data_IF_278097999959
#
_entry.id   IF_278097999959
#
_cell.length_a   1.000
_cell.length_b   1.000
_cell.length_c   1.000
_cell.angle_alpha   90.00
_cell.angle_beta   90.00
_cell.angle_gamma   90.00
#
_symmetry.space_group_name_H-M   'P 1'
#
loop_
_entity.id
_entity.type
_entity.pdbx_description
1 polymer ?
#
# COMPACT_ATOMS: atom_id res chain seq x y z
N UNK A 1 53.78 -11.59 -44.22
CA UNK A 1 52.14 -11.46 -43.56
C UNK A 1 51.96 -10.02 -43.15
N UNK A 2 51.23 -9.55 -44.28
CA UNK A 2 50.61 -8.42 -44.50
C UNK A 2 49.74 -7.25 -43.33
N UNK A 3 50.64 -6.91 -42.75
CA UNK A 3 49.45 -5.69 -41.74
C UNK A 3 48.91 -5.13 -42.69
N UNK A 4 47.44 -5.99 -42.75
CA UNK A 4 46.26 -4.63 -43.37
C UNK A 4 45.75 -3.93 -42.39
N UNK A 5 46.21 -2.62 -42.79
CA UNK A 5 45.19 -1.40 -42.17
C UNK A 5 44.05 -0.61 -42.53
N UNK A 6 42.90 -1.36 -42.13
CA UNK A 6 41.49 -1.00 -42.55
C UNK A 6 41.26 0.17 -42.53
N UNK A 7 41.00 1.29 -43.35
CA UNK A 7 40.50 2.63 -43.23
C UNK A 7 39.25 2.46 -44.03
N UNK A 8 37.91 2.79 -42.92
CA UNK A 8 36.91 3.01 -44.11
C UNK A 8 36.60 1.72 -44.92
N UNK A 9 36.98 0.53 -44.82
CA UNK A 9 36.51 -0.06 -45.80
C UNK A 9 37.12 -0.77 -47.05
N UNK A 10 38.17 0.39 -47.18
CA UNK A 10 39.12 0.79 -48.25
C UNK A 10 40.05 -0.48 -48.15
N UNK A 11 40.47 -1.96 -48.83
CA UNK A 11 41.38 -2.73 -48.60
C UNK A 11 42.62 -2.29 -49.54
N UNK A 12 43.73 -1.55 -48.86
CA UNK A 12 45.09 -0.82 -49.30
C UNK A 12 45.75 -2.03 -49.02
N UNK A 13 46.89 -2.24 -50.00
CA UNK A 13 47.89 -3.11 -49.85
C UNK A 13 48.88 -2.72 -49.47
N UNK A 14 49.75 -3.26 -48.83
CA UNK A 14 50.79 -2.79 -47.56
C UNK A 14 51.69 -2.24 -48.66
N UNK A 15 51.81 -2.52 -49.98
CA UNK A 15 53.46 -2.56 -50.92
C UNK A 15 52.93 -0.69 -51.58
N UNK A 16 51.51 -0.39 -51.36
CA UNK A 16 50.93 0.76 -52.10
C UNK A 16 51.02 1.59 -51.07
N UNK A 17 50.92 1.25 -49.72
CA UNK A 17 50.91 1.96 -48.37
C UNK A 17 52.47 2.48 -48.63
N UNK A 18 53.19 1.89 -48.45
CA UNK A 18 55.12 1.94 -47.83
C UNK A 18 55.68 3.28 -49.00
N UNK A 19 54.71 2.95 -50.48
CA UNK A 19 55.47 3.97 -51.84
C UNK A 19 55.04 5.38 -51.69
N UNK A 20 53.45 5.66 -50.55
CA UNK A 20 52.75 6.67 -50.58
C UNK A 20 53.85 8.27 -50.04
N UNK A 21 53.99 9.40 -50.59
CA UNK A 21 54.49 10.07 -49.92
C UNK A 21 54.17 10.56 -48.31
N UNK A 22 54.99 11.20 -47.83
CA UNK A 22 54.97 11.23 -46.29
C UNK A 22 53.48 12.21 -46.16
N UNK A 23 54.10 13.12 -46.76
CA UNK A 23 52.40 14.71 -47.12
C UNK A 23 50.89 13.72 -47.63
N UNK A 24 51.09 12.73 -48.13
CA UNK A 24 49.59 12.29 -47.82
C UNK A 24 49.34 11.31 -46.69
N UNK A 25 50.60 10.64 -46.78
CA UNK A 25 50.28 10.14 -45.02
C UNK A 25 50.26 10.96 -43.82
N UNK A 26 50.76 12.06 -43.86
CA UNK A 26 49.89 12.86 -42.58
C UNK A 26 48.59 13.57 -43.24
N UNK A 27 47.88 13.89 -44.56
CA UNK A 27 47.02 14.30 -44.19
C UNK A 27 46.08 13.33 -44.38
N UNK A 28 46.05 12.35 -43.91
CA UNK A 28 45.17 10.59 -44.20
C UNK A 28 44.87 10.65 -42.61
N UNK A 29 46.18 10.86 -42.03
CA UNK A 29 46.06 10.60 -40.14
C UNK A 29 45.14 12.36 -39.38
N UNK A 30 45.53 12.78 -40.38
CA UNK A 30 44.99 14.70 -40.18
C UNK A 30 43.43 13.98 -40.14
N UNK A 31 43.10 13.84 -41.69
CA UNK A 31 41.86 13.40 -41.78
C UNK A 31 41.18 12.18 -40.83
N UNK A 32 41.16 11.38 -40.53
CA UNK A 32 41.28 10.26 -39.68
C UNK A 32 40.75 10.70 -37.88
N UNK A 33 41.56 11.80 -38.11
CA UNK A 33 41.72 12.55 -36.08
C UNK A 33 40.63 13.26 -36.73
N UNK A 34 40.30 14.17 -37.74
CA UNK A 34 38.98 15.23 -37.76
C UNK A 34 37.80 14.16 -37.90
N UNK A 35 38.13 13.16 -38.44
CA UNK A 35 36.79 12.50 -38.78
C UNK A 35 36.56 11.41 -37.14
N UNK A 36 37.15 11.53 -36.27
CA UNK A 36 37.06 10.94 -35.15
C UNK A 36 36.72 11.66 -34.40
N UNK A 37 37.12 13.07 -34.56
CA UNK A 37 36.72 14.11 -33.33
C UNK A 37 35.30 14.84 -34.02
N UNK A 38 34.52 14.95 -35.35
CA UNK A 38 33.81 14.88 -35.49
C UNK A 38 32.18 13.86 -35.06
N UNK A 39 32.94 12.49 -35.03
CA UNK A 39 31.45 11.42 -34.55
C UNK A 39 31.74 11.40 -33.17
N UNK A 40 32.30 11.93 -32.11
CA UNK A 40 32.10 12.31 -30.52
C UNK A 40 31.56 13.78 -30.66
N UNK A 41 31.59 14.17 -31.62
CA UNK A 41 31.02 15.43 -31.06
C UNK A 41 29.16 15.37 -31.64
N UNK A 42 29.75 14.52 -32.46
CA UNK A 42 27.85 14.32 -33.36
C UNK A 42 27.21 13.11 -31.92
N UNK A 43 27.76 12.43 -31.91
CA UNK A 43 27.59 11.76 -30.37
C UNK A 43 27.22 12.24 -29.25
N UNK A 44 27.82 13.41 -28.76
CA UNK A 44 27.70 14.18 -27.42
C UNK A 44 26.34 14.92 -28.09
N UNK A 45 26.02 15.29 -29.19
CA UNK A 45 24.74 16.54 -29.43
C UNK A 45 23.83 15.66 -29.82
N UNK A 46 23.83 14.55 -30.19
CA UNK A 46 22.79 13.39 -30.54
C UNK A 46 22.24 12.85 -29.08
N UNK A 47 23.40 12.85 -27.70
CA UNK A 47 22.78 12.04 -26.75
C UNK A 47 22.01 13.79 -26.10
N UNK A 48 22.26 14.30 -25.80
CA UNK A 48 21.76 15.76 -25.73
C UNK A 48 20.28 16.25 -25.81
N UNK A 49 20.54 16.34 -27.61
CA UNK A 49 19.17 16.28 -27.89
C UNK A 49 18.19 15.09 -27.71
N UNK A 50 18.28 14.04 -27.48
CA UNK A 50 17.68 12.78 -26.82
C UNK A 50 16.82 13.21 -25.59
N UNK A 51 18.02 13.76 -24.35
CA UNK A 51 18.25 14.16 -23.19
C UNK A 51 16.65 15.31 -23.13
N UNK A 52 16.55 16.07 -24.14
CA UNK A 52 15.99 17.30 -24.44
C UNK A 52 14.45 16.97 -24.75
N UNK A 53 14.81 16.32 -25.71
CA UNK A 53 13.59 15.72 -26.37
C UNK A 53 12.47 14.79 -25.20
N UNK A 54 13.23 14.11 -24.55
CA UNK A 54 12.58 13.50 -23.18
C UNK A 54 12.00 14.49 -22.27
N UNK A 55 13.20 15.77 -21.90
CA UNK A 55 12.49 17.01 -21.21
C UNK A 55 11.14 17.80 -21.80
N UNK A 56 10.92 17.70 -23.34
CA UNK A 56 10.27 18.40 -23.69
C UNK A 56 9.08 17.26 -23.63
N UNK A 57 8.87 16.10 -23.90
CA UNK A 57 7.79 15.37 -24.09
C UNK A 57 6.90 14.58 -22.83
N UNK A 58 7.96 15.32 -21.47
CA UNK A 58 7.56 14.84 -20.17
C UNK A 58 6.16 15.54 -20.10
N UNK A 59 4.96 14.96 -20.33
CA UNK A 59 3.51 15.74 -19.84
C UNK A 59 3.03 14.19 -18.48
N UNK A 60 1.60 15.10 -17.90
CA UNK A 60 1.34 14.20 -16.72
C UNK A 60 0.22 13.16 -17.65
N UNK A 61 0.61 13.04 -18.70
CA UNK A 61 0.02 11.67 -19.41
C UNK A 61 0.75 10.52 -19.34
N UNK A 62 1.59 10.76 -19.55
CA UNK A 62 2.94 10.07 -19.51
C UNK A 62 4.12 9.55 -18.59
N UNK A 63 4.28 10.73 -17.04
CA UNK A 63 4.63 11.34 -16.03
C UNK A 63 4.01 11.02 -14.87
N UNK A 64 4.35 10.61 -13.60
CA UNK A 64 3.88 11.18 -12.51
C UNK A 64 3.45 12.11 -11.97
N UNK A 65 4.12 13.14 -12.86
CA UNK A 65 4.17 14.81 -12.28
C UNK A 65 2.73 15.25 -12.48
N UNK A 66 2.41 16.32 -11.70
CA UNK A 66 1.22 16.88 -11.73
C UNK A 66 0.65 17.79 -12.75
N UNK A 67 -0.38 17.53 -13.38
CA UNK A 67 -0.69 18.66 -14.49
C UNK A 67 -0.07 20.08 -14.26
N UNK A 68 -0.11 20.74 -13.04
CA UNK A 68 0.27 22.03 -12.93
C UNK A 68 2.32 22.15 -13.39
N UNK A 69 2.70 20.90 -13.83
CA UNK A 69 4.17 20.95 -14.34
C UNK A 69 4.42 20.80 -15.65
N UNK A 70 3.02 20.75 -16.48
CA UNK A 70 3.30 20.54 -17.99
C UNK A 70 3.53 21.99 -18.61
N UNK A 71 4.25 21.33 -19.70
CA UNK A 71 4.35 22.94 -20.18
C UNK A 71 3.12 23.76 -20.94
N UNK A 72 3.56 24.65 -20.99
CA UNK A 72 1.95 26.12 -21.26
C UNK A 72 1.43 25.74 -22.22
N UNK A 73 1.79 24.81 -23.42
CA UNK A 73 1.36 24.50 -25.05
C UNK A 73 0.89 23.03 -24.57
N UNK A 74 0.46 22.41 -23.62
CA UNK A 74 -0.54 21.17 -23.44
C UNK A 74 -1.22 21.30 -23.73
N UNK A 75 -1.85 20.57 -24.23
CA UNK A 75 -3.15 21.03 -24.50
C UNK A 75 -4.07 20.32 -23.11
N UNK A 76 -4.62 21.58 -22.58
CA UNK A 76 -5.32 21.68 -21.33
C UNK A 76 -6.58 20.16 -21.65
N UNK A 77 -7.25 19.63 -20.73
CA UNK A 77 -7.78 18.43 -20.49
C UNK A 77 -9.21 19.14 -20.84
N UNK A 78 -9.51 18.90 -21.89
CA UNK A 78 -11.21 18.99 -22.07
C UNK A 78 -11.61 18.84 -20.30
N UNK A 79 -12.47 20.02 -20.33
CA UNK A 79 -13.07 20.29 -18.89
C UNK A 79 -14.46 19.35 -19.44
N UNK A 80 -14.64 18.54 -18.87
CA UNK A 80 -16.07 17.75 -18.76
C UNK A 80 -17.36 18.49 -19.17
N UNK A 81 -18.20 18.24 -20.05
CA UNK A 81 -19.33 19.31 -20.38
C UNK A 81 -20.04 18.88 -18.82
N UNK A 82 -20.33 19.84 -18.38
CA UNK A 82 -21.40 19.67 -17.20
C UNK A 82 -22.56 19.06 -17.68
N UNK A 83 -22.83 18.60 -16.67
CA UNK A 83 -24.45 17.09 -16.80
C UNK A 83 -25.44 18.37 -16.31
N UNK A 84 -26.52 18.58 -17.01
CA UNK A 84 -27.61 18.87 -17.40
C UNK A 84 -28.78 18.56 -15.96
N UNK A 85 -28.20 17.12 -15.62
CA UNK A 85 -28.86 16.55 -14.27
C UNK A 85 -28.70 17.61 -13.31
N UNK A 86 -30.48 17.86 -12.88
CA UNK A 86 -30.07 18.90 -11.54
C UNK A 86 -29.28 17.68 -10.27
N UNK A 87 -28.75 18.73 -9.36
CA UNK A 87 -28.28 17.75 -8.03
C UNK A 87 -29.07 17.49 -7.23
N UNK A 88 -28.78 15.83 -6.68
CA UNK A 88 -29.76 15.49 -6.45
C UNK A 88 -30.25 13.69 -6.83
N UNK A 89 -30.64 12.90 -6.04
CA UNK A 89 -31.43 11.61 -6.81
C UNK A 89 -32.36 12.20 -7.88
N UNK A 90 -31.90 11.32 -8.71
CA UNK A 90 -32.79 11.45 -10.38
C UNK A 90 -34.18 11.44 -10.08
N UNK A 91 -35.17 12.08 -10.62
CA UNK A 91 -36.83 11.17 -10.69
C UNK A 91 -36.68 9.86 -10.51
N UNK A 92 -37.68 9.27 -9.80
CA UNK A 92 -37.90 7.85 -9.93
C UNK A 92 -36.80 7.05 -8.78
N UNK A 93 -35.96 7.28 -8.35
CA UNK A 93 -34.99 6.59 -7.61
C UNK A 93 -35.74 6.74 -5.93
N UNK A 94 -35.36 4.89 -6.01
CA UNK A 94 -35.35 4.57 -4.40
C UNK A 94 -34.96 5.46 -3.47
N UNK A 95 -35.80 6.06 -2.34
CA UNK A 95 -34.85 6.91 -0.99
C UNK A 95 -34.40 5.42 -0.35
N UNK A 96 -33.10 6.00 0.27
CA UNK A 96 -32.32 4.50 1.32
C UNK A 96 -32.35 5.57 2.41
N UNK A 97 -33.24 5.06 3.46
CA UNK A 97 -32.93 5.56 4.78
C UNK A 97 -32.01 4.23 5.41
N UNK A 98 -31.64 4.73 6.72
CA UNK A 98 -30.63 3.87 7.76
C UNK A 98 -31.54 2.92 7.73
N UNK A 99 -31.15 1.70 8.04
CA UNK A 99 -31.17 0.43 8.22
C UNK A 99 -31.92 0.45 9.45
N UNK A 100 -33.03 -0.23 10.04
CA UNK A 100 -33.02 0.18 11.45
C UNK A 100 -32.23 -1.22 11.80
N UNK A 101 -32.23 -1.81 12.87
CA UNK A 101 -31.73 -3.05 13.51
C UNK A 101 -32.99 -3.88 14.18
N UNK A 102 -33.18 -5.12 14.04
CA UNK A 102 -34.68 -5.48 14.47
C UNK A 102 -34.58 -5.25 16.01
N UNK A 103 -35.99 -5.69 16.81
CA UNK A 103 -35.99 -5.01 18.54
C UNK A 103 -35.54 -6.11 18.82
N UNK A 104 -35.57 -7.83 18.43
CA UNK A 104 -34.80 -9.08 18.82
C UNK A 104 -32.74 -8.47 19.24
N UNK A 105 -32.24 -7.60 18.17
CA UNK A 105 -31.27 -7.23 18.30
C UNK A 105 -30.72 -6.36 18.80
N UNK A 106 -31.79 -5.36 19.48
CA UNK A 106 -31.41 -4.35 20.49
C UNK A 106 -31.06 -4.73 22.01
N UNK A 107 -30.31 -4.42 22.72
CA UNK A 107 -30.11 -4.59 23.86
C UNK A 107 -31.16 -4.44 24.59
N UNK A 108 -31.98 -3.02 24.72
CA UNK A 108 -32.97 -2.96 25.04
C UNK A 108 -33.89 -1.99 24.34
N UNK A 109 -35.42 -2.07 24.36
CA UNK A 109 -36.13 -0.95 24.18
C UNK A 109 -36.71 -0.15 25.28
N UNK A 110 -36.47 1.13 24.76
CA UNK A 110 -37.18 2.18 26.18
C UNK A 110 -38.52 2.93 25.18
N UNK A 111 -39.90 2.82 25.78
CA UNK A 111 -40.87 3.16 25.36
C UNK A 111 -40.90 4.35 25.84
N UNK A 112 -41.05 5.16 24.89
CA UNK A 112 -41.12 7.34 25.49
C UNK A 112 -42.67 7.60 24.65
N UNK A 113 -43.58 7.87 26.02
CA UNK A 113 -45.01 7.86 25.67
C UNK A 113 -45.00 9.35 25.63
N UNK A 114 -45.88 10.53 24.99
CA UNK A 114 -46.46 11.81 25.34
C UNK A 114 -47.64 11.51 26.82
N UNK A 115 -46.69 12.26 28.15
CA UNK A 115 -48.16 12.31 28.65
C UNK A 115 -48.78 13.52 28.79
N UNK A 116 -48.87 14.42 27.45
CA UNK A 116 -49.99 15.27 27.62
C UNK A 116 -49.59 15.97 26.44
N UNK A 117 -50.97 16.37 26.14
CA UNK A 117 -50.88 16.89 24.53
C UNK A 117 -50.36 18.20 24.06
N UNK A 118 -49.59 18.05 22.94
CA UNK A 118 -48.94 19.69 22.82
C UNK A 118 -49.54 20.57 22.25
N UNK A 119 -50.67 20.31 21.89
CA UNK A 119 -51.98 21.45 21.30
C UNK A 119 -52.88 22.02 22.62
N UNK A 120 -53.34 21.37 23.30
CA UNK A 120 -54.19 21.99 24.48
C UNK A 120 -54.00 21.31 25.69
N UNK A 121 -52.44 20.38 26.17
CA UNK A 121 -52.21 20.48 27.67
C UNK A 121 -52.67 19.23 28.59
N UNK A 122 -54.15 18.53 27.50
CA UNK A 122 -54.66 17.72 28.11
C UNK A 122 -53.83 16.02 28.07
N UNK A 123 -54.10 15.26 29.12
CA UNK A 123 -53.12 14.21 29.54
C UNK A 123 -54.12 13.03 28.29
N UNK A 124 -52.51 12.45 27.69
CA UNK A 124 -52.75 11.19 27.01
C UNK A 124 -52.68 10.09 27.80
N UNK A 125 -53.53 9.10 26.93
CA UNK A 125 -54.30 7.56 28.09
C UNK A 125 -53.97 7.00 26.45
N UNK A 126 -53.40 5.99 26.00
CA UNK A 126 -53.49 5.24 24.90
C UNK A 126 -52.41 4.57 24.29
N UNK A 127 -52.22 3.30 23.55
CA UNK A 127 -51.17 2.55 23.38
C UNK A 127 -51.07 2.99 21.98
N UNK A 128 -49.82 3.17 20.92
CA UNK A 128 -49.63 3.43 20.07
C UNK A 128 -48.95 1.65 19.28
N UNK A 129 -49.50 1.18 18.38
CA UNK A 129 -49.52 -0.15 17.67
C UNK A 129 -48.03 -0.30 16.62
N UNK A 130 -47.42 1.22 16.18
CA UNK A 130 -46.59 1.66 15.44
C UNK A 130 -45.94 2.78 15.38
N UNK A 131 -45.24 2.57 16.51
CA UNK A 131 -44.16 3.84 16.86
C UNK A 131 -43.20 3.82 16.06
N UNK A 132 -42.96 5.10 15.87
CA UNK A 132 -41.76 5.94 15.30
C UNK A 132 -40.42 5.46 16.15
N UNK A 133 -39.90 4.42 15.37
CA UNK A 133 -38.62 3.67 15.62
C UNK A 133 -37.77 4.77 15.47
N UNK A 134 -36.28 5.08 16.80
CA UNK A 134 -35.22 5.99 17.00
C UNK A 134 -33.89 4.69 17.10
N UNK A 135 -33.30 4.34 16.86
CA UNK A 135 -32.02 3.80 17.11
C UNK A 135 -30.49 4.24 17.07
N UNK A 136 -30.12 4.37 18.37
CA UNK A 136 -28.85 4.87 19.13
C UNK A 136 -28.00 3.47 19.01
N UNK A 137 -26.95 3.17 18.37
CA UNK A 137 -25.64 2.61 17.90
C UNK A 137 -24.42 2.92 18.50
N UNK A 138 -23.78 2.25 19.93
CA UNK A 138 -22.81 2.97 20.75
C UNK A 138 -22.04 1.44 20.79
N UNK A 139 -20.63 2.15 21.09
CA UNK A 139 -19.66 1.37 20.93
C UNK A 139 -19.42 1.39 22.50
N UNK A 140 -19.30 -0.57 23.05
CA UNK A 140 -19.09 -0.12 24.46
C UNK A 140 -17.49 0.26 24.60
N UNK A 141 -17.42 0.82 25.97
CA UNK A 141 -15.71 1.08 26.35
C UNK A 141 -14.98 -0.31 26.30
N UNK A 142 -13.83 0.09 25.61
CA UNK A 142 -12.95 -0.95 25.24
C UNK A 142 -11.36 -1.12 25.92
N UNK A 143 -11.65 -2.07 26.90
CA UNK A 143 -10.85 -2.48 27.97
C UNK A 143 -9.38 -3.44 27.79
N UNK A 144 -8.01 -3.40 28.01
CA UNK A 144 -7.47 -4.87 27.84
C UNK A 144 -7.40 -5.57 29.14
N UNK A 145 -7.58 -6.95 28.55
CA UNK A 145 -7.75 -7.81 29.81
C UNK A 145 -6.11 -8.25 29.98
N UNK A 146 -5.20 -7.49 31.25
CA UNK A 146 -4.03 -8.09 31.77
C UNK A 146 -4.18 -8.75 32.98
N UNK A 147 -3.66 -9.38 32.57
CA UNK A 147 -2.79 -11.16 32.97
C UNK A 147 -1.76 -11.03 34.08
N UNK A 148 -1.48 -10.72 34.98
CA UNK A 148 0.26 -10.87 35.34
C UNK A 148 0.88 -12.49 35.88
N UNK A 149 1.71 -13.29 35.42
CA UNK A 149 2.35 -14.15 35.47
C UNK A 149 3.69 -13.74 36.42
N UNK A 150 3.59 -13.99 37.73
CA UNK A 150 4.45 -14.46 38.85
C UNK A 150 5.37 -15.32 38.80
N UNK A 151 6.71 -15.82 38.17
CA UNK A 151 7.37 -16.79 38.47
C UNK A 151 8.39 -16.43 39.57
N UNK A 152 8.31 -16.86 40.72
CA UNK A 152 8.73 -16.55 41.83
C UNK A 152 10.43 -17.90 41.85
N UNK A 153 10.82 -17.29 42.28
CA UNK A 153 12.20 -17.95 42.47
C UNK A 153 12.76 -18.38 44.42
N UNK A 154 13.05 -19.75 44.71
CA UNK A 154 12.74 -20.25 45.23
C UNK A 154 14.44 -21.00 46.03
N UNK A 155 14.48 -20.73 47.10
CA UNK A 155 16.07 -21.60 47.32
C UNK A 155 15.87 -23.28 48.13
N UNK A 156 16.47 -23.92 47.97
CA UNK A 156 16.46 -25.25 48.09
C UNK A 156 17.42 -25.15 49.32
N UNK A 157 16.12 -25.70 50.71
CA UNK A 157 17.55 -25.63 51.67
C UNK A 157 17.91 -26.99 52.44
N UNK A 158 18.30 -27.69 51.47
CA UNK A 158 19.32 -29.50 51.47
C UNK A 158 20.38 -28.57 50.60
N UNK A 159 20.21 -28.12 49.10
CA UNK A 159 21.24 -27.98 48.25
C UNK A 159 22.22 -26.62 48.07
N UNK A 160 20.97 -25.44 48.55
CA UNK A 160 21.08 -23.90 47.96
C UNK A 160 21.21 -24.01 46.42
N UNK A 161 20.34 -24.50 45.95
CA UNK A 161 19.81 -24.44 44.72
C UNK A 161 18.66 -23.24 44.34
N UNK A 162 18.93 -22.48 43.85
CA UNK A 162 17.88 -21.68 43.60
C UNK A 162 17.09 -21.99 42.15
N UNK A 163 15.57 -22.11 42.36
CA UNK A 163 14.90 -23.02 41.63
C UNK A 163 13.78 -21.84 41.35
N UNK A 164 13.66 -21.21 39.60
CA UNK A 164 12.64 -20.44 39.46
C UNK A 164 11.79 -20.90 38.53
N UNK A 165 10.30 -20.70 39.10
CA UNK A 165 9.04 -21.18 38.44
C UNK A 165 9.09 -20.83 37.10
N UNK A 166 8.93 -22.09 36.03
CA UNK A 166 8.29 -21.80 34.42
C UNK A 166 7.09 -20.99 33.97
N UNK A 167 7.12 -20.57 33.32
CA UNK A 167 5.85 -20.19 32.80
C UNK A 167 5.31 -21.59 31.79
N UNK A 168 3.99 -21.40 32.25
CA UNK A 168 3.36 -22.10 31.43
C UNK A 168 2.87 -22.22 30.22
N UNK A 169 3.49 -23.38 29.37
CA UNK A 169 3.04 -23.75 27.97
C UNK A 169 2.07 -22.79 27.44
N UNK A 170 0.88 -22.74 27.58
CA UNK A 170 -0.23 -22.13 26.92
C UNK A 170 -0.29 -20.57 27.40
N UNK A 171 0.77 -20.37 27.81
CA UNK A 171 1.11 -18.69 28.12
C UNK A 171 1.64 -18.22 27.47
N UNK A 172 1.24 -16.87 26.36
CA UNK A 172 2.13 -16.77 24.67
C UNK A 172 3.38 -15.99 25.82
N UNK A 173 4.91 -16.43 24.81
CA UNK A 173 5.76 -15.83 25.53
C UNK A 173 6.26 -14.50 25.06
N UNK A 174 5.71 -14.05 24.21
CA UNK A 174 5.77 -12.58 23.10
C UNK A 174 4.76 -11.41 24.65
N UNK A 175 3.65 -11.71 25.11
CA UNK A 175 3.10 -11.33 26.22
C UNK A 175 1.55 -10.93 25.82
N UNK A 176 1.68 -10.90 24.22
CA UNK A 176 0.23 -10.13 23.36
C UNK A 176 -0.95 -11.67 23.34
N UNK A 177 -2.13 -11.75 23.71
CA UNK A 177 -3.35 -12.75 23.46
C UNK A 177 -3.11 -12.84 21.70
N UNK A 178 -3.94 -14.05 21.88
CA UNK A 178 -4.46 -14.05 20.26
C UNK A 178 -5.48 -13.29 19.15
N UNK A 179 -6.14 -12.62 20.32
CA UNK A 179 -7.05 -11.72 19.59
C UNK A 179 -6.18 -9.95 19.43
N UNK A 180 -5.11 -9.71 20.10
CA UNK A 180 -4.37 -8.72 19.88
C UNK A 180 -3.37 -9.30 18.39
N UNK A 181 -3.05 -10.27 18.63
CA UNK A 181 -2.00 -10.91 17.01
C UNK A 181 -3.17 -10.38 15.86
N UNK A 182 -4.26 -11.21 15.99
CA UNK A 182 -5.68 -11.07 15.22
C UNK A 182 -5.76 -9.80 14.83
N UNK A 183 -6.14 -8.57 15.63
CA UNK A 183 -6.15 -7.17 15.14
C UNK A 183 -4.99 -6.23 14.49
N UNK A 184 -4.14 -6.89 14.98
CA UNK A 184 -2.67 -6.41 14.06
C UNK A 184 -2.95 -6.71 12.82
N UNK A 185 -3.12 -8.35 12.97
CA UNK A 185 -3.10 -8.69 11.15
C UNK A 185 -4.03 -7.97 10.22
N UNK A 186 -5.32 -8.31 11.17
CA UNK A 186 -6.64 -7.34 10.19
C UNK A 186 -6.57 -6.09 9.75
N UNK A 187 -5.97 -5.32 11.14
CA UNK A 187 -5.08 -3.86 10.65
C UNK A 187 -4.29 -3.00 9.98
N UNK A 188 -3.45 -4.31 9.40
CA UNK A 188 -2.22 -4.05 8.47
C UNK A 188 -2.29 -5.44 7.71
N UNK A 189 -3.43 -6.07 7.50
CA UNK A 189 -3.61 -6.79 5.98
C UNK A 189 -4.52 -6.15 5.22
N UNK A 190 -5.98 -6.51 5.76
CA UNK A 190 -6.97 -5.78 5.27
C UNK A 190 -7.60 -4.30 4.92
N UNK A 191 -7.12 -3.85 6.18
CA UNK A 191 -7.12 -2.14 6.09
C UNK A 191 -6.01 -1.65 5.71
N UNK A 192 -4.77 -2.46 4.97
CA UNK A 192 -3.54 -1.88 4.80
C UNK A 192 -3.33 -0.66 5.77
N UNK A 193 -3.27 -0.66 7.24
CA UNK A 193 -2.60 0.44 7.72
C UNK A 193 -1.26 0.78 8.09
N UNK A 194 -0.61 1.27 8.02
CA UNK A 194 0.70 1.42 8.11
C UNK A 194 1.09 0.66 9.70
N UNK A 195 2.81 0.38 9.96
CA UNK A 195 2.92 -0.02 11.29
C UNK A 195 2.62 1.38 12.64
N UNK A 196 2.59 2.33 12.06
CA UNK A 196 2.52 3.82 12.96
C UNK A 196 1.30 3.43 12.76
N UNK A 197 0.24 3.28 11.83
CA UNK A 197 -1.26 3.83 12.57
C UNK A 197 -1.56 2.58 13.26
N UNK A 198 -1.30 1.83 12.99
CA UNK A 198 -1.35 0.15 13.78
C UNK A 198 -1.01 0.54 15.27
N UNK A 199 0.17 0.99 15.65
CA UNK A 199 0.34 1.56 17.07
C UNK A 199 -0.29 1.98 17.92
N UNK A 200 -0.71 3.12 16.52
CA UNK A 200 -1.66 4.38 17.37
C UNK A 200 -2.62 3.94 17.26
N UNK A 201 -3.73 3.32 16.77
CA UNK A 201 -5.10 2.29 16.98
C UNK A 201 -5.30 1.53 17.58
N UNK A 202 -4.34 0.82 17.99
CA UNK A 202 -3.92 -0.31 19.26
C UNK A 202 -3.98 0.41 20.67
N UNK A 203 -3.25 1.71 20.43
CA UNK A 203 -3.37 2.61 21.52
C UNK A 203 -4.49 3.37 22.01
N UNK A 204 -5.37 3.92 20.76
CA UNK A 204 -6.29 4.84 20.63
C UNK A 204 -7.77 4.36 21.02
N UNK A 205 -7.82 3.56 20.74
CA UNK A 205 -8.80 2.37 20.51
C UNK A 205 -8.86 1.26 21.98
N UNK A 206 -8.04 0.36 21.35
CA UNK A 206 -7.67 -0.77 22.47
C UNK A 206 -6.85 -0.49 23.93
N UNK A 207 -6.31 1.23 24.22
CA UNK A 207 -5.64 0.68 25.38
C UNK A 207 -4.47 0.25 25.35
N UNK A 208 -3.41 -0.55 24.00
CA UNK A 208 -2.76 -1.42 24.35
C UNK A 208 -1.34 -0.74 23.93
N UNK A 209 -0.43 -0.25 24.46
CA UNK A 209 0.84 0.31 24.08
C UNK A 209 1.81 -0.89 23.30
N UNK A 210 2.03 -0.45 22.52
CA UNK A 210 2.96 -1.11 21.77
C UNK A 210 4.51 -0.77 20.71
N UNK A 211 5.19 -1.84 20.79
CA UNK A 211 6.75 -0.94 19.75
C UNK A 211 6.47 -1.03 18.84
N UNK A 212 6.92 -0.27 17.37
CA UNK A 212 6.97 -0.24 15.87
C UNK A 212 7.14 -2.09 15.57
N UNK A 213 8.36 -2.46 16.20
CA UNK A 213 9.10 -3.60 16.13
C UNK A 213 8.18 -4.96 16.93
N UNK A 214 6.90 -4.75 17.78
CA UNK A 214 6.40 -5.62 18.29
C UNK A 214 5.29 -5.81 17.20
N UNK A 215 4.37 -4.84 16.33
CA UNK A 215 3.77 -4.53 15.12
C UNK A 215 4.12 -5.81 14.20
N UNK A 216 5.69 -5.75 13.79
CA UNK A 216 5.89 -6.57 13.08
C UNK A 216 6.38 -7.80 13.52
N UNK A 217 6.45 -8.15 14.88
CA UNK A 217 6.95 -9.84 14.91
C UNK A 217 5.34 -10.58 15.42
N UNK A 218 3.98 -9.26 15.64
CA UNK A 218 3.10 -10.09 15.71
C UNK A 218 2.04 -9.99 14.53
N UNK A 219 2.40 -9.14 13.15
CA UNK A 219 2.02 -9.86 11.73
C UNK A 219 2.67 -11.19 11.95
N UNK A 220 3.93 -11.32 11.64
CA UNK A 220 5.00 -12.55 11.37
C UNK A 220 4.54 -13.74 11.84
N UNK A 221 3.84 -13.65 13.61
CA UNK A 221 3.05 -14.63 14.22
C UNK A 221 1.53 -15.07 13.20
N UNK A 222 0.87 -13.71 13.42
CA UNK A 222 -0.32 -14.11 12.21
C UNK A 222 -0.05 -15.10 11.16
N UNK A 223 1.10 -14.60 10.07
CA UNK A 223 1.42 -14.65 8.60
C UNK A 223 1.53 -16.40 9.45
N UNK A 224 2.42 -17.08 10.25
CA UNK A 224 3.12 -18.03 10.47
C UNK A 224 1.64 -19.04 10.80
N UNK A 225 0.89 -18.31 11.70
CA UNK A 225 -0.15 -19.49 12.14
C UNK A 225 -1.21 -19.49 10.69
N UNK A 226 -1.31 -18.66 9.78
CA UNK A 226 -2.74 -18.89 9.04
C UNK A 226 -1.37 -19.74 7.49
N UNK A 227 -0.39 -19.70 7.61
CA UNK A 227 0.42 -20.28 6.17
C UNK A 227 -0.43 -21.73 5.74
N UNK A 228 -1.10 -22.55 6.87
CA UNK A 228 -1.88 -23.98 6.24
C UNK A 228 -2.51 -23.24 5.05
N UNK A 229 -3.65 -22.26 5.64
CA UNK A 229 -4.61 -22.32 4.84
C UNK A 229 -4.19 -21.65 3.84
N UNK A 230 -3.11 -20.37 3.45
CA UNK A 230 -2.83 -20.35 2.59
C UNK A 230 -1.87 -21.09 1.60
N UNK A 231 -1.17 -21.98 1.93
CA UNK A 231 -1.27 -23.28 1.69
C UNK A 231 -1.89 -23.80 0.69
N UNK A 232 -3.68 -24.55 1.58
CA UNK A 232 -4.29 -25.00 0.51
C UNK A 232 -5.20 -24.39 -0.34
N UNK A 233 -5.11 -23.27 -0.18
CA UNK A 233 -5.85 -21.88 -0.92
C UNK A 233 -5.36 -21.78 -2.49
N UNK A 234 -3.98 -22.03 -2.31
CA UNK A 234 -3.05 -21.92 -3.55
C UNK A 234 -3.25 -23.48 -3.92
N UNK A 235 -3.22 -24.58 -3.29
CA UNK A 235 -3.59 -25.95 -4.38
C UNK A 235 -4.65 -25.78 -4.78
N UNK A 236 -5.61 -25.42 -4.37
CA UNK A 236 -6.98 -25.00 -4.46
C UNK A 236 -6.57 -24.09 -5.90
N UNK A 237 -6.26 -22.95 -5.86
CA UNK A 237 -6.37 -22.13 -7.16
C UNK A 237 -5.62 -22.95 -8.36
N UNK A 238 -4.62 -23.41 -7.87
CA UNK A 238 -3.47 -24.37 -9.21
C UNK A 238 -4.01 -25.85 -9.98
N UNK A 239 -5.21 -26.24 -8.99
CA UNK A 239 -6.26 -27.10 -9.61
C UNK A 239 -7.36 -26.47 -10.08
N UNK A 240 -7.55 -25.33 -10.11
CA UNK A 240 -9.19 -24.70 -10.84
C UNK A 240 -8.72 -24.26 -12.08
N UNK A 241 -9.98 -25.29 -13.49
CA UNK A 241 -10.05 -24.97 -14.61
C UNK A 241 -9.74 -23.93 -15.54
N UNK A 242 -9.91 -22.95 -14.33
CA UNK A 242 -10.09 -21.24 -14.95
C UNK A 242 -9.12 -20.48 -13.69
N UNK A 243 -8.06 -19.73 -14.20
CA UNK A 243 -7.59 -18.94 -13.24
C UNK A 243 -7.39 -17.49 -13.65
N UNK A 244 -7.94 -16.36 -12.60
CA UNK A 244 -8.14 -15.42 -13.10
C UNK A 244 -6.70 -14.55 -12.48
N UNK A 245 -5.58 -14.35 -13.52
CA UNK A 245 -4.61 -13.68 -13.01
C UNK A 245 -4.89 -11.92 -13.59
N UNK A 246 -4.40 -11.53 -12.38
CA UNK A 246 -4.19 -9.81 -12.30
C UNK A 246 -2.86 -9.54 -11.71
N UNK A 247 -2.56 -8.62 -12.66
CA UNK A 247 -0.37 -8.40 -11.90
C UNK A 247 -1.02 -6.97 -11.48
N UNK A 248 -0.53 -6.84 -10.36
CA UNK A 248 -0.58 -5.71 -9.60
C UNK A 248 1.17 -5.35 -9.18
N UNK A 249 1.47 -4.42 -10.45
CA UNK A 249 3.09 -3.77 -9.89
C UNK A 249 2.73 -3.19 -8.45
N UNK A 250 4.37 -3.42 -7.72
CA UNK A 250 4.18 -2.88 -6.43
C UNK A 250 6.12 -2.24 -6.55
N UNK A 251 6.39 -0.87 -5.57
CA UNK A 251 7.83 -0.32 -5.75
C UNK A 251 8.44 -1.16 -4.93
N UNK A 252 8.90 -2.10 -4.68
CA UNK A 252 9.98 -2.80 -3.94
C UNK A 252 11.11 -1.50 -3.62
N UNK A 253 11.35 -0.71 -2.85
CA UNK A 253 12.59 0.05 -2.16
C UNK A 253 13.37 -1.30 -1.44
N UNK A 254 14.73 -1.83 -2.10
CA UNK A 254 15.68 -2.25 -1.11
C UNK A 254 15.74 -1.61 -0.02
N UNK A 255 15.80 -2.11 1.27
CA UNK A 255 16.24 -1.86 2.16
C UNK A 255 17.46 -2.01 2.55
#
# INVERSE_FOLDING_TARGET
MDVMCLVYGIEIPSSDWEKTPASIKELVEKMGQRIKQSEQELASEVAKNQELLEKINRTSKNSSSPPSSDPLNSEKLLSKKKSDKKRGGQLGHKGHSRNLYDVSECDSVLEHQPETCSGCGEKLIGVDSNPRRHQVVEIPPINPIIVEHRLHQLECQHCGTLTRATLPADVPIRGYGVRVVALVAVLSGLYRHSTRMVQSAMQDIFGVTMCLGTVNKLKKEASDAIAGAVSEAKTYVQNSPVVGVDETSCLLRKC
#
